data_IF_847320470959
#
_entry.id   IF_847320470959
#
_cell.length_a   1.000
_cell.length_b   1.000
_cell.length_c   1.000
_cell.angle_alpha   90.00
_cell.angle_beta   90.00
_cell.angle_gamma   90.00
#
_symmetry.space_group_name_H-M   'P 1'
#
loop_
_entity.id
_entity.type
_entity.pdbx_description
1 polymer ?
#
# COMPACT_ATOMS: atom_id res chain seq x y z
N UNK A 1 2.81 -28.12 -14.62
CA UNK A 1 2.22 -27.61 -13.72
C UNK A 1 0.92 -27.05 -14.24
N UNK A 2 -0.28 -26.87 -14.20
CA UNK A 2 -1.74 -26.33 -14.26
C UNK A 2 -2.47 -25.52 -13.61
N UNK A 3 -2.33 -24.56 -13.83
CA UNK A 3 -3.13 -23.28 -12.82
C UNK A 3 -4.42 -23.50 -12.78
N UNK A 4 -5.14 -23.15 -11.94
CA UNK A 4 -6.68 -23.43 -11.37
C UNK A 4 -7.48 -22.15 -12.76
N UNK A 5 -8.57 -22.57 -12.66
CA UNK A 5 -9.00 -21.93 -14.21
C UNK A 5 -9.56 -19.93 -13.53
N UNK A 6 -9.34 -19.84 -12.66
CA UNK A 6 -9.66 -18.64 -12.04
C UNK A 6 -8.56 -17.78 -12.40
N UNK A 7 -7.02 -18.42 -11.86
CA UNK A 7 -5.76 -17.69 -12.05
C UNK A 7 -6.25 -17.19 -14.02
N UNK A 8 -6.36 -18.26 -14.44
CA UNK A 8 -6.40 -18.34 -15.93
C UNK A 8 -7.05 -17.23 -16.67
N UNK A 9 -8.14 -16.92 -15.66
CA UNK A 9 -8.84 -15.62 -15.95
C UNK A 9 -8.52 -14.10 -15.25
N UNK A 10 -7.08 -14.06 -15.15
CA UNK A 10 -6.68 -12.60 -14.25
C UNK A 10 -6.14 -11.99 -15.66
N UNK A 11 -6.21 -10.83 -15.35
CA UNK A 11 -6.21 -10.25 -16.68
C UNK A 11 -4.47 -9.76 -16.29
N UNK A 12 -3.58 -9.57 -17.47
CA UNK A 12 -2.50 -8.97 -17.06
C UNK A 12 -2.20 -7.70 -16.30
N UNK A 13 -1.25 -7.66 -15.46
CA UNK A 13 -1.51 -6.24 -14.12
C UNK A 13 -0.95 -5.48 -15.52
N UNK A 14 -1.73 -4.15 -15.45
CA UNK A 14 -1.17 -3.34 -16.05
C UNK A 14 -0.14 -2.13 -15.65
N UNK A 15 -0.02 -2.15 -14.46
CA UNK A 15 0.98 -1.52 -13.71
C UNK A 15 2.50 -2.27 -13.52
N UNK A 16 2.51 -3.65 -14.25
CA UNK A 16 4.10 -4.01 -14.45
C UNK A 16 4.25 -3.55 -16.23
N UNK A 17 3.25 -3.83 -16.72
CA UNK A 17 3.59 -3.49 -18.03
C UNK A 17 4.08 -1.70 -18.48
N UNK A 18 3.02 -0.99 -17.56
CA UNK A 18 3.70 0.33 -17.46
C UNK A 18 5.12 0.66 -16.78
N UNK A 19 5.53 0.05 -16.02
CA UNK A 19 6.78 0.39 -15.63
C UNK A 19 7.92 -0.38 -16.30
N UNK A 20 7.66 -1.36 -17.09
CA UNK A 20 8.82 -2.00 -17.89
C UNK A 20 8.62 -0.68 -19.00
N UNK A 21 7.97 0.10 -19.75
CA UNK A 21 7.85 0.91 -21.27
C UNK A 21 8.52 2.12 -20.38
N UNK A 22 8.55 2.11 -19.00
CA UNK A 22 8.88 3.47 -18.38
C UNK A 22 10.38 3.47 -18.41
N UNK A 23 10.38 2.15 -17.81
CA UNK A 23 12.39 1.83 -17.59
C UNK A 23 12.59 1.78 -18.95
N UNK A 24 12.32 1.28 -19.91
CA UNK A 24 12.55 0.97 -21.36
C UNK A 24 13.17 2.05 -22.16
N UNK A 25 12.26 3.32 -21.71
CA UNK A 25 12.09 4.90 -22.01
C UNK A 25 13.12 5.52 -21.65
N UNK A 26 13.44 5.29 -19.95
CA UNK A 26 14.17 5.54 -19.03
C UNK A 26 15.48 5.21 -19.76
N UNK A 27 15.94 3.89 -20.14
CA UNK A 27 17.38 3.30 -20.35
C UNK A 27 17.93 3.98 -21.81
N UNK A 28 16.82 4.64 -22.44
CA UNK A 28 16.71 5.23 -23.78
C UNK A 28 17.03 6.82 -23.80
N UNK A 29 17.40 7.13 -22.62
CA UNK A 29 17.64 8.48 -22.43
C UNK A 29 16.53 9.79 -22.07
N UNK A 30 15.32 8.83 -22.38
CA UNK A 30 14.27 9.71 -22.39
C UNK A 30 13.65 10.52 -20.95
N UNK A 31 13.60 11.84 -20.41
CA UNK A 31 13.35 12.33 -19.42
C UNK A 31 11.07 11.90 -19.65
N UNK A 32 10.74 10.96 -18.33
CA UNK A 32 9.83 10.64 -18.21
C UNK A 32 8.99 11.35 -17.47
N UNK A 33 7.72 12.14 -17.18
CA UNK A 33 7.33 12.54 -16.70
C UNK A 33 6.08 11.24 -15.90
N UNK A 34 5.80 11.22 -14.94
CA UNK A 34 5.04 10.46 -14.39
C UNK A 34 3.81 11.13 -13.95
N UNK A 35 2.74 10.90 -14.81
CA UNK A 35 1.22 11.20 -14.46
C UNK A 35 0.23 10.51 -14.26
N UNK A 36 1.24 8.82 -14.23
CA UNK A 36 -0.16 7.49 -14.75
C UNK A 36 -0.22 6.87 -13.12
N UNK A 37 0.05 6.86 -12.05
CA UNK A 37 -0.05 7.00 -10.81
C UNK A 37 -0.04 7.42 -9.70
N UNK A 38 -1.46 7.74 -8.86
CA UNK A 38 -2.03 8.19 -7.90
C UNK A 38 -1.22 7.95 -6.68
N UNK A 39 0.46 7.76 -6.72
CA UNK A 39 1.14 7.74 -5.18
C UNK A 39 1.64 8.85 -5.00
N UNK A 40 1.44 9.26 -3.71
CA UNK A 40 1.57 11.04 -3.09
C UNK A 40 3.31 10.74 -2.85
N UNK A 41 4.17 11.99 -3.75
CA UNK A 41 5.03 12.34 -3.49
C UNK A 41 5.58 12.81 -2.21
N UNK A 42 4.52 13.28 -1.83
CA UNK A 42 4.70 13.64 0.09
C UNK A 42 4.62 12.66 1.09
N UNK A 43 5.82 12.83 2.25
CA UNK A 43 5.80 11.88 3.40
C UNK A 43 4.69 11.56 3.75
N UNK A 44 4.84 10.51 4.40
CA UNK A 44 3.25 10.20 5.57
C UNK A 44 3.88 11.29 6.96
N UNK A 45 2.71 11.86 7.23
CA UNK A 45 2.89 13.34 8.04
C UNK A 45 3.30 12.29 9.53
N UNK A 46 4.49 13.31 10.00
CA UNK A 46 5.26 12.48 10.95
C UNK A 46 4.57 12.14 12.48
N UNK A 47 3.27 12.57 12.79
CA UNK A 47 2.54 12.19 13.91
C UNK A 47 1.90 10.29 13.59
N UNK A 48 1.86 9.98 12.41
CA UNK A 48 1.83 9.12 11.97
C UNK A 48 2.68 7.93 12.28
N UNK A 49 4.20 8.04 12.16
CA UNK A 49 5.33 8.00 11.56
C UNK A 49 5.48 7.25 13.27
N UNK A 50 5.88 8.54 14.03
CA UNK A 50 5.71 8.42 15.66
C UNK A 50 5.21 7.48 16.45
N UNK A 51 3.77 7.29 16.34
CA UNK A 51 2.64 6.33 16.62
C UNK A 51 2.97 5.21 16.26
N UNK A 52 3.22 5.08 14.77
CA UNK A 52 3.67 3.40 14.39
C UNK A 52 5.14 2.93 15.16
N UNK A 53 6.25 3.85 15.22
CA UNK A 53 7.65 3.69 15.87
C UNK A 53 7.42 3.38 17.73
N UNK A 54 6.32 4.32 18.13
CA UNK A 54 6.03 3.94 19.69
C UNK A 54 5.40 2.56 19.69
N UNK A 55 4.59 1.96 18.97
CA UNK A 55 3.65 0.72 19.10
C UNK A 55 4.26 -0.21 19.14
N UNK A 56 5.69 0.01 17.63
CA UNK A 56 6.51 -1.17 17.28
C UNK A 56 7.30 -1.30 19.06
N UNK A 57 7.80 -0.53 19.61
CA UNK A 57 8.23 -0.79 21.08
C UNK A 57 7.40 -1.10 21.95
N UNK A 58 6.44 -1.29 21.87
CA UNK A 58 5.51 -1.84 23.00
C UNK A 58 5.01 -3.27 22.14
N UNK A 59 5.66 -4.41 23.37
CA UNK A 59 5.99 -5.88 23.07
C UNK A 59 4.11 -6.09 23.22
N UNK A 60 3.13 -5.52 23.81
CA UNK A 60 2.00 -5.79 23.97
C UNK A 60 1.18 -5.71 22.01
N UNK A 61 2.23 -5.04 21.48
CA UNK A 61 1.02 -4.98 19.80
C UNK A 61 1.91 -6.16 19.06
N UNK A 62 2.92 -6.83 19.56
CA UNK A 62 3.69 -8.14 18.76
C UNK A 62 2.51 -9.31 18.59
N UNK A 63 1.58 -9.32 19.55
CA UNK A 63 1.02 -10.52 19.72
C UNK A 63 -0.06 -10.24 18.40
N UNK A 64 -0.74 -11.46 17.80
CA UNK A 64 -2.06 -11.35 17.18
C UNK A 64 -3.30 -10.79 17.31
N UNK A 65 -3.67 -9.90 16.86
CA UNK A 65 -5.07 -9.36 17.56
C UNK A 65 -6.11 -10.33 16.92
N UNK A 66 -7.17 -9.52 17.13
CA UNK A 66 -8.40 -10.24 17.33
C UNK A 66 -8.77 -9.93 15.34
N UNK A 67 -9.38 -11.07 14.90
CA UNK A 67 -9.93 -11.41 13.56
C UNK A 67 -10.70 -10.08 13.02
N UNK A 68 -10.62 -9.38 13.81
CA UNK A 68 -11.44 -8.04 13.45
C UNK A 68 -10.46 -6.77 13.57
N UNK A 69 -9.34 -7.04 13.87
CA UNK A 69 -8.20 -6.04 14.36
C UNK A 69 -8.55 -5.59 15.64
N UNK A 70 -7.74 -4.87 16.00
CA UNK A 70 -7.66 -3.87 17.42
C UNK A 70 -9.08 -3.17 17.67
N UNK A 71 -9.84 -2.95 19.03
CA UNK A 71 -10.93 -2.56 19.07
C UNK A 71 -10.51 -1.04 18.81
N UNK A 72 -9.39 -0.80 19.34
CA UNK A 72 -9.11 1.14 19.45
C UNK A 72 -8.95 1.31 18.15
N UNK A 73 -8.66 0.94 17.10
CA UNK A 73 -8.95 1.07 15.83
C UNK A 73 -9.72 1.28 14.82
N UNK A 74 -11.09 0.38 15.07
CA UNK A 74 -12.41 0.38 15.08
C UNK A 74 -12.82 1.37 15.80
N UNK A 75 -13.16 1.64 17.23
CA UNK A 75 -13.33 2.90 17.54
C UNK A 75 -13.04 4.18 16.87
N UNK A 76 -12.02 4.43 16.48
CA UNK A 76 -11.05 5.79 16.03
C UNK A 76 -12.03 5.76 14.50
N UNK A 77 -11.91 4.76 13.98
CA UNK A 77 -12.59 5.04 12.30
C UNK A 77 -14.00 5.27 13.09
N UNK A 78 -15.12 4.70 13.71
CA UNK A 78 -16.11 5.19 14.00
C UNK A 78 -16.58 6.55 14.63
N UNK A 79 -15.49 7.15 15.07
CA UNK A 79 -15.05 8.77 15.63
C UNK A 79 -15.22 9.59 14.89
N UNK A 80 -14.11 8.90 13.89
CA UNK A 80 -13.63 9.56 12.21
C UNK A 80 -15.25 9.96 11.38
N UNK A 81 -15.88 8.61 11.10
CA UNK A 81 -16.91 8.79 10.78
C UNK A 81 -18.26 9.78 11.14
N UNK A 82 -18.43 9.76 12.63
CA UNK A 82 -19.30 10.73 13.25
C UNK A 82 -19.29 12.08 13.87
N UNK A 83 -18.13 12.64 13.03
CA UNK A 83 -17.00 14.00 12.89
C UNK A 83 -17.62 14.35 10.99
#
# INVERSE_FOLDING_TARGET
>A
MRTSERLDRLPPYLFAELSRKIDEKKAAGVDVISLGIGDPDTPTPDLVVEALAQAGRDPGTHQYPSNKGRSEFREAVAAFYER
#
